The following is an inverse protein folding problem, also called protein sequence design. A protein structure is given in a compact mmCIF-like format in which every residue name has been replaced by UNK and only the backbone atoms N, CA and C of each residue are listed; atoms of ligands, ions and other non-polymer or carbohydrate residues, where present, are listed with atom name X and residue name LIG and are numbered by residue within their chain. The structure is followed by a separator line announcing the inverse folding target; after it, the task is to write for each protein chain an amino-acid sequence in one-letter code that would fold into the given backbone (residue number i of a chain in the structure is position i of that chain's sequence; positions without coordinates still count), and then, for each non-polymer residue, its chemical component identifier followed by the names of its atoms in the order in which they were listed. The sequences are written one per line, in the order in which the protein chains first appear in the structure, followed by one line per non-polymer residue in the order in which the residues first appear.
data_IF_737546406407
#
_entry.id   IF_737546406407
#
_cell.length_a   1.000
_cell.length_b   1.000
_cell.length_c   1.000
_cell.angle_alpha   90.00
_cell.angle_beta   90.00
_cell.angle_gamma   90.00
#
_symmetry.space_group_name_H-M   'P 1'
#
loop_
_entity.id
_entity.type
_entity.pdbx_description
1 polymer ?
#
# COMPACT_ATOMS: atom_id res chain seq x y z
N UNK A 1 -0.89 5.54 -31.08
CA UNK A 1 -1.22 3.82 -29.94
C UNK A 1 -1.25 3.98 -28.54
N UNK A 2 -0.68 5.15 -27.94
CA UNK A 2 -0.30 5.38 -26.57
C UNK A 2 -1.19 5.55 -25.77
N UNK A 3 -2.10 6.65 -25.89
CA UNK A 3 -3.01 6.94 -24.79
C UNK A 3 -4.04 6.23 -24.77
N UNK A 4 -4.81 5.17 -25.55
CA UNK A 4 -6.10 4.04 -25.11
C UNK A 4 -5.26 3.16 -24.30
N UNK A 5 -4.22 2.79 -24.33
CA UNK A 5 -3.51 1.67 -23.21
C UNK A 5 -3.13 2.41 -22.21
N UNK A 6 -2.97 3.74 -21.56
CA UNK A 6 -2.88 4.52 -20.66
C UNK A 6 -4.05 4.61 -19.83
N UNK A 7 -5.30 5.16 -20.62
CA UNK A 7 -6.57 5.26 -20.42
C UNK A 7 -7.37 4.09 -19.34
N UNK A 8 -6.36 3.05 -19.92
CA UNK A 8 -7.09 1.40 -19.67
C UNK A 8 -6.71 1.27 -18.74
N UNK A 9 -5.35 1.50 -18.44
CA UNK A 9 -4.22 0.76 -17.45
C UNK A 9 -4.76 2.05 -16.16
N UNK A 10 -5.41 2.97 -16.23
CA UNK A 10 -5.93 3.36 -15.41
C UNK A 10 -6.99 3.63 -14.54
N UNK A 11 -8.30 3.00 -15.91
CA UNK A 11 -9.21 2.39 -15.75
C UNK A 11 -9.35 0.99 -14.94
N UNK A 12 -8.41 0.40 -14.99
CA UNK A 12 -8.42 -0.98 -14.49
C UNK A 12 -7.26 -0.90 -12.47
N UNK A 13 -7.00 0.18 -13.01
CA UNK A 13 -6.29 0.25 -11.38
C UNK A 13 -7.05 1.33 -10.80
N UNK A 14 -8.54 1.78 -10.90
CA UNK A 14 -9.23 2.44 -10.55
C UNK A 14 -10.28 1.78 -10.01
N UNK A 15 -10.83 0.77 -10.89
CA UNK A 15 -11.50 -0.36 -10.34
C UNK A 15 -11.15 -1.23 -9.39
N UNK A 16 -9.85 -1.91 -9.62
CA UNK A 16 -9.72 -2.77 -8.28
C UNK A 16 -9.54 -2.12 -7.14
N UNK A 17 -8.50 -0.72 -7.31
CA UNK A 17 -8.09 -0.16 -5.96
C UNK A 17 -9.68 0.51 -5.34
N UNK A 18 -10.89 0.50 -5.99
CA UNK A 18 -12.48 0.79 -6.14
C UNK A 18 -13.10 -0.66 -4.76
N UNK A 19 -12.24 -1.85 -4.87
CA UNK A 19 -12.93 -3.05 -4.74
C UNK A 19 -12.30 -3.60 -3.16
N UNK A 20 -10.47 -3.17 -3.65
CA UNK A 20 -9.61 -3.86 -2.89
C UNK A 20 -9.71 -3.95 -1.19
N UNK A 21 -10.67 -3.21 -0.57
CA UNK A 21 -10.65 -2.86 1.01
C UNK A 21 -12.02 -3.58 1.11
N UNK A 22 -12.78 -3.78 0.15
CA UNK A 22 -14.22 -4.66 0.73
C UNK A 22 -14.34 -5.71 0.88
N UNK A 23 -14.02 -6.67 0.40
CA UNK A 23 -13.65 -8.36 1.33
C UNK A 23 -13.28 -8.21 2.65
N UNK A 24 -12.06 -7.19 3.03
CA UNK A 24 -12.02 -6.72 4.50
C UNK A 24 -12.43 -6.48 5.10
N UNK A 25 -13.93 -5.52 4.62
CA UNK A 25 -14.44 -4.92 5.61
C UNK A 25 -15.78 -5.45 5.53
N UNK A 26 -16.22 -6.29 4.58
CA UNK A 26 -16.98 -7.36 4.85
C UNK A 26 -17.20 -8.52 5.84
N UNK A 27 -15.91 -8.71 5.84
CA UNK A 27 -15.43 -9.69 6.60
C UNK A 27 -15.44 -9.19 8.24
N UNK A 28 -15.12 -8.36 8.92
CA UNK A 28 -15.31 -7.27 9.71
C UNK A 28 -16.57 -7.01 9.97
N UNK A 29 -17.24 -7.08 9.38
CA UNK A 29 -18.48 -6.33 9.68
C UNK A 29 -19.65 -8.24 10.08
N UNK A 30 -19.66 -8.97 8.82
CA UNK A 30 -19.70 -10.67 9.04
C UNK A 30 -19.31 -11.12 10.67
N UNK A 31 -18.04 -10.97 10.95
CA UNK A 31 -17.64 -11.78 11.79
C UNK A 31 -17.56 -10.85 13.37
N UNK A 32 -18.33 -9.58 13.19
CA UNK A 32 -18.38 -8.51 14.78
C UNK A 32 -17.29 -8.32 15.69
N UNK A 33 -16.02 -8.64 14.89
CA UNK A 33 -14.80 -8.32 15.70
C UNK A 33 -13.58 -8.20 14.86
N UNK A 34 -12.96 -7.26 15.45
CA UNK A 34 -11.55 -7.19 14.23
C UNK A 34 -10.50 -8.41 14.69
N UNK A 35 -11.09 -9.46 14.93
CA UNK A 35 -9.92 -10.54 15.12
C UNK A 35 -9.34 -11.15 13.84
N UNK A 36 -8.20 -10.97 13.94
CA UNK A 36 -6.83 -10.87 12.73
C UNK A 36 -6.48 -9.89 11.99
N UNK A 37 -6.90 -8.58 12.41
CA UNK A 37 -7.14 -7.25 11.33
C UNK A 37 -5.91 -6.64 12.48
N UNK A 38 -3.99 -6.27 11.96
CA UNK A 38 -3.78 -5.47 13.02
C UNK A 38 -4.11 -3.86 12.21
N UNK A 39 -4.62 -3.02 13.44
CA UNK A 39 -4.61 -1.95 13.38
C UNK A 39 -3.38 -1.09 13.28
N UNK A 40 -2.49 -1.13 13.77
CA UNK A 40 -1.31 -0.92 13.79
C UNK A 40 -0.24 -0.70 12.21
N UNK A 41 -0.93 -1.80 11.29
CA UNK A 41 -0.54 -2.55 10.15
C UNK A 41 -1.71 -1.07 9.14
N UNK A 42 -2.83 -1.08 9.56
CA UNK A 42 -3.64 -0.06 8.65
C UNK A 42 -2.89 0.89 9.15
N UNK A 43 -3.07 1.68 10.50
CA UNK A 43 -2.71 2.96 10.52
C UNK A 43 -1.11 3.28 9.92
N UNK A 44 -0.26 2.16 9.30
CA UNK A 44 0.97 2.08 8.85
C UNK A 44 0.21 2.95 7.32
N UNK A 45 -0.25 2.08 6.90
CA UNK A 45 -0.74 1.71 5.29
C UNK A 45 -1.41 2.99 5.03
N UNK A 46 -2.48 3.58 5.87
CA UNK A 46 -3.18 5.09 5.86
C UNK A 46 -2.15 6.09 5.35
N UNK A 47 -1.24 6.12 6.65
CA UNK A 47 -0.30 6.60 6.81
C UNK A 47 0.83 7.21 5.28
N UNK A 48 1.00 5.96 4.74
CA UNK A 48 1.77 5.55 3.65
C UNK A 48 0.78 6.52 2.94
N UNK A 49 -0.29 6.15 1.91
CA UNK A 49 -0.93 6.27 1.41
C UNK A 49 -0.91 8.24 1.39
N UNK A 50 -1.51 8.82 2.71
CA UNK A 50 -1.28 10.08 2.75
C UNK A 50 0.11 11.11 2.43
N UNK A 51 0.77 10.35 2.69
CA UNK A 51 2.04 11.01 2.15
C UNK A 51 2.19 10.85 1.10
N UNK A 52 2.52 9.51 0.67
CA UNK A 52 2.21 9.94 -0.77
C UNK A 52 1.40 10.97 -1.90
N UNK A 53 0.11 10.72 -1.81
CA UNK A 53 -0.61 11.53 -2.20
C UNK A 53 -0.34 13.03 -2.02
N UNK A 54 0.03 13.16 -0.54
CA UNK A 54 0.48 14.67 -0.49
C UNK A 54 1.73 15.24 -1.27
N UNK A 55 2.55 14.18 -1.58
CA UNK A 55 3.82 14.67 -1.78
C UNK A 55 3.16 14.54 -3.73
N UNK A 56 2.56 13.97 -4.13
CA UNK A 56 1.78 14.18 -5.80
C UNK A 56 1.46 15.34 -5.98
N UNK A 57 0.45 15.71 -4.91
CA UNK A 57 0.27 16.89 -5.14
C UNK A 57 0.99 18.50 -4.88
N UNK A 58 1.65 17.97 -3.86
CA UNK A 58 3.08 19.40 -3.67
C UNK A 58 3.42 19.48 -4.73
N UNK A 59 3.53 18.86 -5.58
CA UNK A 59 4.97 18.48 -6.96
C UNK A 59 4.06 18.48 -8.38
N UNK A 60 2.33 18.92 -8.05
CA UNK A 60 2.34 19.63 -8.97
C UNK A 60 1.63 18.20 -10.05
N UNK A 61 1.14 17.14 -9.61
CA UNK A 61 1.19 15.82 -10.49
C UNK A 61 0.48 15.55 -11.28
N UNK A 62 0.40 15.57 -12.89
CA UNK A 62 -1.16 14.98 -13.18
C UNK A 62 -2.22 13.98 -12.30
N UNK A 63 -3.46 14.62 -12.39
CA UNK A 63 -4.35 14.08 -11.59
C UNK A 63 -5.01 12.28 -11.82
N UNK A 64 -4.91 12.07 -13.00
CA UNK A 64 -4.88 10.47 -13.17
C UNK A 64 -3.53 9.65 -12.58
N UNK A 65 -2.24 10.50 -12.24
CA UNK A 65 -0.94 9.36 -11.38
C UNK A 65 -1.94 9.18 -9.90
N UNK A 66 -2.88 9.72 -9.36
CA UNK A 66 -2.95 9.86 -8.18
C UNK A 66 -4.50 9.60 -7.43
N UNK A 67 -5.76 9.78 -8.65
CA UNK A 67 -7.03 10.03 -8.40
C UNK A 67 -7.12 8.61 -7.47
N UNK A 68 -6.34 7.66 -7.92
CA UNK A 68 -6.78 6.69 -6.79
C UNK A 68 -6.86 6.61 -5.37
N UNK A 69 -5.54 7.05 -5.14
CA UNK A 69 -5.15 6.75 -3.40
C UNK A 69 -6.17 7.64 -2.81
N UNK A 70 -7.12 8.90 -3.00
CA UNK A 70 -8.16 9.72 -2.27
C UNK A 70 -9.08 8.18 -1.69
N UNK A 71 -9.31 7.56 -2.95
CA UNK A 71 -10.57 6.67 -3.19
C UNK A 71 -9.92 5.43 -1.64
N UNK A 72 -8.82 4.81 -1.58
CA UNK A 72 -8.20 3.71 -1.35
C UNK A 72 -8.39 4.17 0.29
N UNK A 73 -8.02 5.69 0.47
CA UNK A 73 -7.36 6.08 1.48
C UNK A 73 -9.36 6.48 2.35
N UNK A 74 -10.16 6.39 1.49
CA UNK A 74 -11.34 6.67 2.37
C UNK A 74 -12.07 5.36 2.59
N UNK A 75 -11.39 4.27 2.21
CA UNK A 75 -12.13 2.66 2.22
C UNK A 75 -11.19 2.66 3.43
N UNK A 76 -10.30 2.78 3.60
CA UNK A 76 -8.92 2.59 4.76
C UNK A 76 -9.75 3.49 6.23
N UNK A 77 -9.76 4.34 6.11
CA UNK A 77 -10.76 5.13 6.85
C UNK A 77 -11.87 4.33 7.91
N UNK A 78 -12.59 4.14 6.71
CA UNK A 78 -14.50 3.14 6.74
C UNK A 78 -13.43 2.24 7.60
N UNK A 79 -12.47 1.46 7.19
CA UNK A 79 -12.53 0.18 7.88
C UNK A 79 -11.77 0.23 9.10
N UNK A 80 -10.91 0.85 9.32
CA UNK A 80 -10.06 1.91 10.31
C UNK A 80 -11.28 1.80 11.71
N UNK A 81 -12.56 2.84 11.09
CA UNK A 81 -13.62 3.07 11.76
C UNK A 81 -14.47 2.20 12.36
N UNK A 82 -14.84 1.27 11.61
CA UNK A 82 -15.32 -0.15 11.66
C UNK A 82 -14.62 -1.12 12.82
N UNK A 83 -13.34 -1.28 12.72
CA UNK A 83 -12.60 -2.03 13.70
C UNK A 83 -12.30 -1.35 15.08
N UNK A 84 -12.51 0.11 14.79
CA UNK A 84 -12.20 1.07 16.33
C UNK A 84 -13.55 0.99 16.95
N UNK A 85 -14.79 0.73 15.98
CA UNK A 85 -16.23 0.40 16.81
C UNK A 85 -16.39 -0.60 17.42
N UNK A 86 -16.05 -1.78 16.56
CA UNK A 86 -16.09 -3.22 16.92
C UNK A 86 -15.02 -3.67 18.30
N UNK A 87 -14.35 -3.08 18.80
CA UNK A 87 -13.58 -3.09 19.52
C UNK A 87 -13.76 -2.28 21.09
N UNK A 88 -14.63 -1.70 20.64
CA UNK A 88 -15.14 -0.41 21.84
C UNK A 88 -14.07 0.78 22.12
N UNK A 89 -13.13 0.67 21.10
CA UNK A 89 -12.06 2.20 21.41
C UNK A 89 -12.34 3.02 20.44
N UNK A 90 -13.54 3.74 20.18
CA UNK A 90 -14.17 4.70 19.33
C UNK A 90 -13.34 5.81 19.97
N UNK A 91 -13.19 6.15 21.34
CA UNK A 91 -12.28 7.67 21.55
C UNK A 91 -10.97 7.46 21.21
N UNK A 92 -10.09 6.50 20.96
CA UNK A 92 -9.06 6.47 20.68
C UNK A 92 -9.20 6.75 18.53
N UNK A 93 -10.26 6.74 18.30
CA UNK A 93 -10.15 6.77 16.48
C UNK A 93 -10.21 8.34 16.48
N UNK A 94 -11.19 9.32 17.63
CA UNK A 94 -10.94 10.20 17.07
C UNK A 94 -9.45 11.13 17.48
N UNK A 95 -8.53 9.97 18.58
CA UNK A 95 -7.11 10.75 18.54
C UNK A 95 -6.38 10.62 17.42
N UNK A 96 -6.67 9.56 16.88
CA UNK A 96 -5.71 9.12 15.64
C UNK A 96 -6.48 10.06 14.41
N UNK A 97 -7.17 10.25 14.43
CA UNK A 97 -8.15 11.40 13.35
C UNK A 97 -7.64 12.71 13.55
N UNK A 98 -7.73 13.19 14.50
CA UNK A 98 -6.72 14.84 15.07
C UNK A 98 -4.80 14.36 14.53
N UNK A 99 -4.43 13.23 14.57
CA UNK A 99 -3.37 13.57 14.60
C UNK A 99 -2.72 13.08 12.76
N UNK A 100 -3.42 12.39 11.95
CA UNK A 100 -3.39 12.38 10.37
C UNK A 100 -3.67 13.93 9.90
N UNK A 101 -5.10 14.34 10.57
CA UNK A 101 -5.31 15.86 10.43
C UNK A 101 -4.18 16.59 10.16
N UNK A 102 -3.22 16.87 11.58
CA UNK A 102 -2.41 17.56 12.30
C UNK A 102 -1.24 17.32 11.07
N UNK A 103 -1.01 15.89 10.78
CA UNK A 103 0.29 15.49 10.04
C UNK A 103 0.08 16.19 8.22
N UNK A 104 -1.12 16.22 8.03
CA UNK A 104 -1.36 16.55 6.61
C UNK A 104 -1.07 18.03 6.34
N UNK A 105 -1.15 18.50 7.64
CA UNK A 105 -1.09 20.08 7.14
C UNK A 105 0.45 20.19 7.34
N UNK A 106 0.88 19.34 8.15
CA UNK A 106 2.43 19.43 8.63
C UNK A 106 3.55 18.98 7.92
N UNK A 107 3.14 18.23 6.81
CA UNK A 107 3.65 17.78 5.15
C UNK A 107 4.15 18.83 4.65
N UNK A 108 3.10 20.22 4.44
CA UNK A 108 3.12 20.99 3.11
C UNK A 108 3.70 22.40 3.75
N UNK A 109 4.33 22.51 5.03
CA UNK A 109 5.22 23.07 5.50
C UNK A 109 6.08 23.86 5.25
N UNK A 110 7.10 22.66 4.76
CA UNK A 110 8.56 22.54 4.31
C UNK A 110 9.01 21.46 3.15
N UNK A 111 9.34 21.61 2.41
CA UNK A 111 9.97 21.18 1.47
C UNK A 111 10.54 19.58 1.98
N UNK A 112 11.79 20.04 2.67
CA UNK A 112 12.83 18.80 3.69
C UNK A 112 11.46 18.24 3.73
N UNK A 113 10.33 18.31 4.71
CA UNK A 113 9.82 17.49 5.02
C UNK A 113 9.12 16.29 4.67
N UNK A 114 8.71 17.02 3.11
CA UNK A 114 7.78 15.92 2.48
C UNK A 114 8.16 15.01 1.54
N UNK A 115 9.89 15.70 1.19
CA UNK A 115 10.92 14.47 1.02
C UNK A 115 11.48 13.32 2.13
N UNK A 116 11.61 14.03 2.75
CA UNK A 116 12.15 13.34 4.04
C UNK A 116 10.64 12.17 4.32
N UNK A 117 9.46 12.83 4.91
CA UNK A 117 8.69 11.90 4.55
C UNK A 117 8.03 10.30 3.57
N UNK A 118 8.49 11.11 2.70
CA UNK A 118 8.38 10.22 1.36
C UNK A 118 9.26 9.47 1.44
N UNK A 119 10.85 9.57 1.45
CA UNK A 119 12.02 8.93 2.03
C UNK A 119 11.86 7.78 2.78
N UNK A 120 11.50 8.14 4.15
CA UNK A 120 11.13 7.09 5.07
C UNK A 120 10.27 6.10 4.90
N UNK A 121 8.59 6.65 4.48
CA UNK A 121 7.85 6.00 4.15
C UNK A 121 8.15 4.61 3.45
N UNK A 122 9.34 5.33 2.30
CA UNK A 122 9.69 4.06 1.45
C UNK A 122 10.51 2.74 2.17
N UNK A 123 11.50 3.54 3.48
CA UNK A 123 12.57 3.01 3.79
C UNK A 123 11.42 1.63 4.99
N UNK A 124 10.38 2.13 5.09
CA UNK A 124 9.45 1.42 6.21
C UNK A 124 8.60 0.32 5.37
N UNK A 125 8.51 0.58 4.34
CA UNK A 125 7.31 0.35 3.22
C UNK A 125 8.34 -1.32 2.95
N UNK A 126 9.51 -0.93 2.57
CA UNK A 126 10.89 -1.88 2.40
C UNK A 126 11.20 -2.62 3.68
N UNK A 127 11.04 -2.27 4.60
CA UNK A 127 11.87 -3.01 6.04
C UNK A 127 10.79 -3.66 6.70
N UNK A 128 9.12 -3.48 6.25
CA UNK A 128 8.01 -4.27 6.65
C UNK A 128 8.41 -5.87 5.28
N UNK A 129 8.77 -4.97 4.37
CA UNK A 129 8.69 -6.58 3.16
C UNK A 129 9.99 -7.26 3.77
N UNK A 130 11.20 -6.83 4.21
CA UNK A 130 12.10 -7.62 4.43
C UNK A 130 11.77 -8.71 5.98
N UNK A 131 10.76 -7.95 6.65
CA UNK A 131 10.35 -8.62 7.76
C UNK A 131 9.25 -9.70 7.58
N UNK A 132 8.48 -9.79 6.23
CA UNK A 132 7.55 -10.82 5.63
C UNK A 132 8.29 -11.98 5.05
N UNK A 133 9.62 -11.61 4.60
CA UNK A 133 10.42 -12.16 4.07
C UNK A 133 11.15 -13.22 4.76
N UNK A 134 11.69 -12.74 6.02
CA UNK A 134 12.52 -13.53 7.62
C UNK A 134 11.20 -14.36 7.63
N UNK A 135 9.60 -13.80 8.40
CA UNK A 135 8.58 -14.80 8.87
C UNK A 135 9.03 -16.03 7.70
N UNK A 136 9.08 -15.67 6.23
CA UNK A 136 8.82 -17.12 5.63
C UNK A 136 9.69 -17.88 5.46
N UNK A 137 10.81 -17.52 5.74
CA UNK A 137 11.90 -18.27 5.74
C UNK A 137 12.02 -18.86 7.11
N UNK A 138 11.94 -18.80 8.23
CA UNK A 138 11.73 -18.82 9.82
C UNK A 138 10.33 -20.14 9.55
N UNK A 139 9.08 -19.85 9.03
CA UNK A 139 7.76 -20.44 8.89
C UNK A 139 7.79 -21.78 8.24
N UNK A 140 8.80 -21.42 6.86
CA UNK A 140 8.07 -23.04 6.18
C UNK A 140 6.76 -22.66 5.23
N UNK A 141 5.72 -22.25 6.12
CA UNK A 141 4.54 -22.41 5.42
C UNK A 141 3.79 -21.12 4.56
N UNK A 142 4.16 -21.70 3.62
CA UNK A 142 3.38 -20.04 2.52
C UNK A 142 1.93 -20.36 2.42
N UNK A 143 1.57 -20.75 3.24
CA UNK A 143 0.01 -21.29 3.18
C UNK A 143 -0.92 -19.98 3.25
N UNK A 144 -0.50 -18.26 3.73
CA UNK A 144 -0.79 -17.82 3.81
C UNK A 144 -0.95 -16.20 2.62
N UNK A 145 0.46 -16.73 2.30
CA UNK A 145 1.48 -15.55 1.44
C UNK A 145 1.25 -16.34 -0.28
N UNK A 146 -0.09 -16.15 -0.53
CA UNK A 146 -0.43 -16.48 -2.16
C UNK A 146 0.81 -15.90 -3.25
N UNK A 147 1.56 -16.87 -3.56
CA UNK A 147 2.44 -16.49 -4.76
C UNK A 147 1.11 -15.48 -6.10
N UNK A 148 0.02 -16.11 -5.95
CA UNK A 148 -0.75 -14.74 -7.05
C UNK A 148 -0.47 -13.02 -6.43
N UNK A 149 -0.86 -13.07 -5.00
CA UNK A 149 -0.98 -11.92 -4.61
C UNK A 149 0.49 -11.24 -4.26
N UNK A 150 1.49 -11.64 -4.93
CA UNK A 150 3.09 -11.31 -4.94
C UNK A 150 2.87 -11.05 -6.47
N UNK A 151 3.08 -11.83 -7.19
CA UNK A 151 3.16 -11.79 -8.61
C UNK A 151 2.00 -10.52 -8.58
N UNK A 152 0.92 -10.10 -8.71
CA UNK A 152 0.38 -9.15 -8.74
C UNK A 152 1.19 -7.86 -8.30
N UNK A 153 1.61 -7.62 -7.09
CA UNK A 153 2.23 -6.94 -6.96
C UNK A 153 3.84 -6.54 -7.71
N UNK A 154 4.38 -7.56 -8.36
CA UNK A 154 5.38 -7.81 -9.06
C UNK A 154 5.04 -6.69 -10.11
N UNK A 155 3.60 -6.86 -11.23
CA UNK A 155 3.23 -6.65 -11.96
C UNK A 155 2.99 -5.28 -11.64
N UNK A 156 2.16 -4.96 -10.78
CA UNK A 156 1.77 -3.63 -9.68
C UNK A 156 2.77 -2.21 -10.09
N UNK A 157 4.12 -2.94 -9.22
CA UNK A 157 5.06 -1.97 -9.25
C UNK A 157 6.11 -1.81 -10.68
N UNK A 158 5.91 -2.49 -11.29
CA UNK A 158 6.66 -2.71 -12.99
C UNK A 158 5.33 -1.94 -13.72
N UNK A 159 4.25 -1.69 -13.61
CA UNK A 159 3.55 -0.67 -14.00
C UNK A 159 3.67 0.62 -13.76
N UNK A 160 4.17 1.11 -12.68
CA UNK A 160 4.07 2.36 -11.50
C UNK A 160 5.53 2.65 -12.30
N UNK A 161 6.39 2.11 -12.12
CA UNK A 161 7.43 2.29 -12.96
C UNK A 161 7.50 3.00 -14.04
N UNK A 162 7.33 2.45 -15.17
CA UNK A 162 7.20 2.78 -16.49
C UNK A 162 6.13 4.03 -16.79
N UNK A 163 4.48 3.75 -15.99
CA UNK A 163 3.81 4.84 -15.97
C UNK A 163 4.64 6.38 -14.75
N UNK A 164 5.55 6.20 -14.14
CA UNK A 164 6.45 7.41 -13.26
C UNK A 164 7.12 7.85 -14.50
N UNK A 165 8.38 7.19 -15.19
CA UNK A 165 9.08 7.88 -16.53
C UNK A 165 8.32 8.35 -17.46
N UNK A 166 7.42 8.07 -17.76
CA UNK A 166 6.75 8.62 -18.69
C UNK A 166 5.57 9.85 -18.40
N UNK A 167 5.35 10.20 -17.26
CA UNK A 167 4.69 11.21 -16.84
C UNK A 167 4.90 12.29 -16.20
N UNK A 168 6.11 11.85 -14.90
CA UNK A 168 6.57 12.55 -13.62
C UNK A 168 7.84 12.39 -13.98
N UNK A 169 9.05 11.94 -14.18
CA UNK A 169 10.30 11.41 -14.59
C UNK A 169 10.68 11.63 -13.10
N UNK A 170 10.49 11.87 -12.17
CA UNK A 170 10.93 12.08 -10.46
C UNK A 170 11.30 10.96 -10.18
N UNK A 171 12.62 11.48 -9.87
CA UNK A 171 13.52 10.11 -9.52
C UNK A 171 13.42 9.62 -8.09
N UNK A 172 12.59 10.53 -6.83
CA UNK A 172 12.55 9.46 -6.11
C UNK A 172 11.31 9.00 -5.81
N UNK A 173 10.04 9.00 -6.70
CA UNK A 173 9.24 7.97 -6.73
C UNK A 173 9.50 6.57 -7.32
N UNK A 174 10.43 7.01 -8.50
CA UNK A 174 10.67 5.71 -9.16
C UNK A 174 11.90 5.11 -8.85
N UNK A 175 12.83 5.42 -7.73
CA UNK A 175 13.84 4.77 -6.70
C UNK A 175 12.52 3.85 -5.78
N UNK A 176 11.75 4.66 -4.98
CA UNK A 176 10.55 4.10 -4.50
C UNK A 176 9.94 2.58 -5.04
N UNK A 177 9.69 2.54 -6.10
CA UNK A 177 9.43 1.59 -7.25
C UNK A 177 9.87 0.77 -7.62
N UNK A 178 11.15 0.74 -7.67
CA UNK A 178 12.79 -0.23 -8.27
C UNK A 178 12.40 -0.89 -6.75
N UNK A 179 12.80 -0.40 -5.77
CA UNK A 179 12.78 -0.65 -4.14
C UNK A 179 11.81 -1.69 -4.29
N UNK A 180 10.48 -1.63 -4.77
CA UNK A 180 9.30 -2.29 -4.09
C UNK A 180 9.23 -3.66 -5.44
N UNK A 181 9.63 -3.39 -6.37
CA UNK A 181 9.61 -4.36 -7.78
C UNK A 181 10.75 -5.02 -7.24
N UNK A 182 11.91 -4.77 -6.77
CA UNK A 182 13.17 -5.97 -6.32
C UNK A 182 13.03 -6.76 -5.31
N UNK A 183 12.28 -6.28 -3.89
CA UNK A 183 11.40 -7.11 -2.94
C UNK A 183 10.38 -7.35 -3.33
N UNK A 184 9.91 -7.32 -4.17
CA UNK A 184 8.39 -7.88 -4.27
C UNK A 184 8.57 -9.15 -5.30
N UNK A 185 9.64 -9.47 -5.86
CA UNK A 185 10.60 -9.85 -7.00
C UNK A 185 11.10 -11.02 -6.18
N UNK A 186 12.03 -10.72 -4.86
CA UNK A 186 12.39 -12.01 -4.43
C UNK A 186 11.31 -12.51 -2.97
N UNK A 187 10.19 -11.89 -3.01
CA UNK A 187 9.81 -12.67 -1.85
C UNK A 187 8.95 -13.51 -2.78
N UNK A 188 8.46 -13.36 -4.16
CA UNK A 188 7.77 -14.14 -4.55
C UNK A 188 8.46 -14.97 -5.03
N UNK A 189 9.79 -14.86 -5.42
CA UNK A 189 11.04 -16.41 -6.13
C UNK A 189 11.20 -17.21 -4.52
N UNK A 190 11.28 -16.70 -3.72
CA UNK A 190 11.33 -17.52 -2.21
C UNK A 190 10.27 -18.30 -2.32
N UNK A 191 8.83 -17.89 -2.39
CA UNK A 191 7.49 -18.86 -1.86
C UNK A 191 7.80 -19.50 -3.56
N UNK A 192 7.77 -19.25 -4.65
CA UNK A 192 8.31 -20.29 -5.37
C UNK A 192 9.12 -21.22 -4.61
N UNK A 193 9.98 -21.25 -4.70
CA UNK A 193 11.16 -22.14 -4.23
C UNK A 193 10.70 -23.08 -2.92
N UNK A 194 10.32 -22.48 -2.25
CA UNK A 194 9.66 -23.47 -0.90
C UNK A 194 8.43 -23.96 -1.40
N UNK A 195 7.55 -23.58 -1.80
CA UNK A 195 6.17 -24.44 -2.72
C UNK A 195 6.73 -25.76 -3.40
N UNK A 196 7.91 -25.24 -4.47
CA UNK A 196 8.54 -26.65 -5.43
C UNK A 196 9.22 -27.80 -4.35
N UNK A 197 9.40 -27.24 -3.40
CA UNK A 197 10.27 -28.73 -2.27
C UNK A 197 9.06 -29.29 -1.75
N UNK A 198 8.21 -28.60 -1.39
CA UNK A 198 6.86 -28.81 -0.72
C UNK A 198 6.30 -30.37 -1.45
N UNK A 199 6.51 -29.75 -2.99
CA UNK A 199 5.80 -30.89 -3.71
C UNK A 199 6.73 -31.83 -4.03
N UNK A 200 7.89 -32.23 -3.59
CA UNK A 200 8.70 -33.23 -3.97
C UNK A 200 9.36 -33.76 -2.95
N UNK A 201 8.46 -33.81 -1.81
CA UNK A 201 8.33 -34.76 -0.56
C UNK A 201 6.78 -35.61 -0.72
#
# INVERSE_FOLDING_TARGET
MAPGLLDLVHLTTWAVCAVIKLPQLVAVLRAGSAWGLSLSSLLLELAGYLVFLRYQIYYGYPLETYLEYPIIIAQDVILIYCIMHFSGKARRALFYAVIFWGSWYMLTLQKWIIDLAMNLCTFVSAASKLVQLQHLWQNKDSGQASALTWGMSVYTSAARIITTVMTTNDLVVLIRFIIMLILNIWVTATILHYRKTRKTD
#
